data_IF_645541841909
#
_entry.id   IF_645541841909
#
_cell.length_a   1.000
_cell.length_b   1.000
_cell.length_c   1.000
_cell.angle_alpha   90.00
_cell.angle_beta   90.00
_cell.angle_gamma   90.00
#
_symmetry.space_group_name_H-M   'P 1'
#
loop_
_entity.id
_entity.type
_entity.pdbx_description
1 polymer ?
#
# COMPACT_ATOMS: atom_id res chain seq x y z
N UNK A 1 -26.22 24.99 5.56
CA UNK A 1 -25.97 25.41 7.17
C UNK A 1 -24.97 26.80 7.39
N UNK A 2 -25.40 27.06 8.63
CA UNK A 2 -24.53 28.64 9.03
C UNK A 2 -23.14 28.66 9.46
N UNK A 3 -22.65 27.62 9.39
CA UNK A 3 -21.70 27.37 10.05
C UNK A 3 -20.70 26.83 8.77
N UNK A 4 -21.06 26.80 7.56
CA UNK A 4 -20.17 26.28 6.70
C UNK A 4 -19.41 28.20 6.29
N UNK A 5 -20.01 28.96 6.27
CA UNK A 5 -18.56 30.14 6.13
C UNK A 5 -17.37 30.48 7.21
N UNK A 6 -17.70 29.94 8.55
CA UNK A 6 -16.83 29.90 9.60
C UNK A 6 -16.13 29.21 9.48
N UNK A 7 -16.76 27.54 9.24
CA UNK A 7 -15.78 26.46 8.96
C UNK A 7 -14.38 26.84 8.06
N UNK A 8 -14.56 27.41 6.58
CA UNK A 8 -13.82 27.87 5.53
C UNK A 8 -13.05 28.55 5.95
N UNK A 9 -13.05 29.93 6.71
CA UNK A 9 -12.27 30.74 7.09
C UNK A 9 -11.49 30.26 7.82
N UNK A 10 -11.45 29.13 8.92
CA UNK A 10 -10.50 28.45 9.95
C UNK A 10 -9.70 27.39 8.93
N UNK A 11 -10.46 26.55 8.28
CA UNK A 11 -9.58 25.86 7.04
C UNK A 11 -8.53 26.70 6.54
N UNK A 12 -8.82 27.61 6.13
CA UNK A 12 -8.05 28.38 4.55
C UNK A 12 -6.85 28.96 6.06
N UNK A 13 -7.51 29.94 7.04
CA UNK A 13 -5.92 30.34 8.30
C UNK A 13 -5.39 28.56 8.68
N UNK A 14 -5.73 27.81 9.14
CA UNK A 14 -4.86 26.31 8.86
C UNK A 14 -3.84 26.06 7.82
N UNK A 15 -4.52 25.95 6.39
CA UNK A 15 -3.56 26.01 5.63
C UNK A 15 -2.71 26.71 5.30
N UNK A 16 -2.98 28.13 5.41
CA UNK A 16 -1.78 29.14 5.02
C UNK A 16 -1.36 29.10 6.09
N UNK A 17 -0.78 28.54 7.28
CA UNK A 17 -0.35 28.40 8.23
C UNK A 17 0.75 27.25 8.14
N UNK A 18 0.67 26.79 7.33
CA UNK A 18 1.65 25.03 7.21
C UNK A 18 2.89 25.29 6.91
N UNK A 19 3.84 24.96 7.09
CA UNK A 19 5.35 25.32 6.24
C UNK A 19 5.35 25.05 4.97
N UNK A 20 4.70 24.70 4.19
CA UNK A 20 4.43 24.08 2.65
C UNK A 20 3.48 24.78 2.14
N UNK A 21 2.83 25.42 2.65
CA UNK A 21 1.72 26.26 1.74
C UNK A 21 2.53 27.56 1.46
N UNK A 22 1.66 27.66 -0.49
CA UNK A 22 2.28 28.13 -1.53
C UNK A 22 3.58 27.24 -1.88
N UNK A 23 4.01 26.23 -2.09
CA UNK A 23 4.87 25.21 -1.87
C UNK A 23 5.44 24.94 -3.64
N UNK A 24 6.20 25.30 -4.47
CA UNK A 24 5.93 24.44 -5.69
C UNK A 24 6.33 23.43 -5.93
N UNK A 25 5.23 23.14 -6.23
CA UNK A 25 5.55 21.66 -7.04
C UNK A 25 6.38 21.35 -8.29
N UNK A 26 7.44 20.62 -8.24
CA UNK A 26 7.72 20.45 -9.76
C UNK A 26 7.17 20.36 -11.13
N UNK A 27 7.06 20.09 -12.08
CA UNK A 27 6.65 19.79 -13.39
C UNK A 27 6.39 18.57 -13.55
N UNK A 28 7.62 17.95 -13.89
CA UNK A 28 7.62 16.77 -13.72
C UNK A 28 6.75 15.95 -12.50
N UNK A 29 6.94 16.41 -11.99
CA UNK A 29 6.40 15.32 -9.98
C UNK A 29 4.72 15.78 -10.90
N UNK A 30 3.64 16.56 -11.09
CA UNK A 30 2.70 16.69 -11.77
C UNK A 30 2.53 15.66 -12.79
N UNK A 31 3.23 15.60 -13.84
CA UNK A 31 3.11 15.19 -15.15
C UNK A 31 3.31 13.69 -14.53
N UNK A 32 4.08 13.46 -13.42
CA UNK A 32 4.21 11.76 -12.95
C UNK A 32 2.64 11.40 -12.43
N UNK A 33 2.28 12.12 -11.58
CA UNK A 33 0.76 12.86 -10.56
C UNK A 33 -0.59 12.12 -11.88
N UNK A 34 -0.42 13.30 -12.28
CA UNK A 34 -1.63 12.78 -13.80
C UNK A 34 -1.47 11.50 -14.08
N UNK A 35 -0.17 11.16 -14.65
CA UNK A 35 0.06 9.87 -15.76
C UNK A 35 -0.38 8.72 -14.58
N UNK A 36 -0.49 8.30 -13.24
CA UNK A 36 -0.65 7.80 -12.47
C UNK A 36 -1.99 7.55 -12.49
N UNK A 37 -2.84 8.47 -12.06
CA UNK A 37 -3.92 8.85 -12.09
C UNK A 37 -4.77 8.57 -13.01
N UNK A 38 -3.96 8.61 -14.48
CA UNK A 38 -4.89 8.61 -15.76
C UNK A 38 -5.13 6.81 -16.30
N UNK A 39 -3.69 5.94 -15.79
CA UNK A 39 -3.40 4.87 -15.99
C UNK A 39 -4.40 4.44 -15.08
N UNK A 40 -4.60 4.47 -13.54
CA UNK A 40 -5.93 3.94 -12.88
C UNK A 40 -7.12 3.91 -13.39
N UNK A 41 -7.39 5.32 -14.29
CA UNK A 41 -8.36 5.28 -15.22
C UNK A 41 -8.71 4.48 -15.70
N UNK A 42 -7.64 3.91 -16.89
CA UNK A 42 -8.30 3.72 -17.92
C UNK A 42 -7.60 1.95 -18.33
N UNK A 43 -7.22 1.38 -16.62
CA UNK A 43 -6.83 0.09 -16.38
C UNK A 43 -8.20 -1.12 -16.59
N UNK A 44 -8.55 -1.83 -17.23
CA UNK A 44 -9.67 -2.57 -17.74
C UNK A 44 -9.81 -3.27 -16.86
N UNK A 45 -8.44 -3.85 -16.16
CA UNK A 45 -8.86 -5.33 -15.31
C UNK A 45 -8.91 -4.57 -13.47
N UNK A 46 -9.04 -3.19 -13.58
CA UNK A 46 -9.13 -2.19 -12.46
C UNK A 46 -7.72 -2.49 -11.32
N UNK A 47 -6.82 -2.41 -11.57
CA UNK A 47 -5.11 -3.03 -10.98
C UNK A 47 -5.58 -1.52 -10.56
N UNK A 48 -5.69 -1.85 -8.64
CA UNK A 48 -5.39 -0.44 -7.69
C UNK A 48 -3.58 -0.68 -7.78
N UNK A 49 -2.85 -1.03 -8.21
CA UNK A 49 -1.67 -1.28 -7.49
C UNK A 49 -0.51 -1.03 -8.91
N UNK A 50 0.68 -1.03 -8.82
CA UNK A 50 1.89 -1.07 -10.11
C UNK A 50 2.58 -1.83 -9.51
N UNK A 51 3.56 -2.71 -10.14
CA UNK A 51 4.91 -3.19 -9.89
C UNK A 51 5.42 -2.01 -9.99
N UNK A 52 6.90 -1.86 -8.85
CA UNK A 52 7.76 -0.85 -9.05
C UNK A 52 8.36 -0.92 -10.14
N UNK A 53 8.83 -1.58 -10.98
CA UNK A 53 9.51 -1.52 -12.20
C UNK A 53 8.76 -0.93 -13.08
N UNK A 54 7.65 -0.88 -12.86
CA UNK A 54 6.71 -0.44 -13.63
C UNK A 54 6.21 1.29 -13.19
N UNK A 55 5.92 1.24 -12.27
CA UNK A 55 6.09 2.60 -11.46
C UNK A 55 7.58 3.19 -11.92
N UNK A 56 8.64 2.92 -11.79
CA UNK A 56 9.89 3.73 -12.13
C UNK A 56 9.86 3.74 -14.04
N UNK A 57 9.50 2.79 -14.89
CA UNK A 57 8.91 3.20 -16.35
C UNK A 57 8.53 4.57 -16.48
N UNK A 58 7.19 4.77 -15.55
CA UNK A 58 5.94 5.84 -15.78
C UNK A 58 7.17 6.87 -15.03
N UNK A 59 7.74 6.88 -14.38
CA UNK A 59 8.56 7.80 -13.85
C UNK A 59 9.28 8.55 -14.79
N UNK A 60 10.14 7.80 -15.60
CA UNK A 60 10.92 8.05 -16.15
C UNK A 60 10.46 9.11 -17.33
N UNK A 61 9.26 8.31 -18.05
CA UNK A 61 8.53 9.28 -18.57
C UNK A 61 8.46 10.49 -18.55
N UNK A 62 8.12 10.93 -17.34
CA UNK A 62 8.09 12.01 -17.20
C UNK A 62 9.13 13.07 -16.54
N UNK A 63 10.23 12.14 -16.66
CA UNK A 63 11.78 12.71 -16.70
C UNK A 63 11.94 12.68 -15.08
N UNK A 64 11.25 11.69 -14.26
CA UNK A 64 11.65 11.84 -12.98
C UNK A 64 12.65 10.73 -12.37
N UNK A 65 13.62 10.29 -12.58
CA UNK A 65 14.83 9.73 -12.16
C UNK A 65 15.52 9.87 -11.13
N UNK A 66 16.30 8.97 -10.86
CA UNK A 66 17.87 9.41 -9.30
C UNK A 66 17.31 9.21 -8.10
N UNK A 67 17.65 10.64 -7.57
CA UNK A 67 17.38 11.17 -6.37
C UNK A 67 15.80 11.62 -6.50
N UNK A 68 15.46 12.32 -7.95
CA UNK A 68 14.24 12.49 -8.03
C UNK A 68 13.06 11.65 -7.62
N UNK A 69 13.43 10.39 -7.88
CA UNK A 69 12.28 9.26 -7.87
C UNK A 69 11.95 9.02 -6.56
N UNK A 70 12.60 8.77 -5.52
CA UNK A 70 12.63 9.05 -4.15
C UNK A 70 11.80 10.03 -3.47
N UNK A 71 12.32 11.14 -4.23
CA UNK A 71 11.56 12.57 -2.94
C UNK A 71 9.99 12.75 -4.12
N UNK A 72 9.78 12.38 -5.10
CA UNK A 72 8.61 12.07 -6.00
C UNK A 72 7.45 11.32 -5.25
N UNK A 73 8.18 10.44 -4.83
CA UNK A 73 7.32 8.82 -4.68
C UNK A 73 7.32 9.42 -3.16
N UNK A 74 8.12 9.97 -2.37
CA UNK A 74 7.61 10.19 -1.10
C UNK A 74 6.66 11.28 -0.92
N UNK A 75 6.42 12.65 -1.78
CA UNK A 75 5.82 13.59 -1.71
C UNK A 75 3.92 13.01 -2.12
N UNK A 76 4.48 12.34 -3.78
CA UNK A 76 2.89 11.57 -3.65
C UNK A 76 2.25 10.57 -3.12
N UNK A 77 2.72 9.97 -1.91
CA UNK A 77 2.83 9.13 -1.11
C UNK A 77 2.35 9.76 0.04
N UNK A 78 2.53 10.82 0.55
CA UNK A 78 2.23 12.02 1.71
C UNK A 78 0.70 12.70 0.76
N UNK A 79 1.09 13.38 -0.47
CA UNK A 79 -0.34 13.46 -0.80
C UNK A 79 -1.64 12.68 -1.48
N UNK A 80 -1.35 11.00 -0.75
CA UNK A 80 -2.28 10.64 -1.36
C UNK A 80 -2.92 9.92 -2.14
N UNK A 81 -1.71 10.68 -3.51
CA UNK A 81 -2.01 9.85 -4.79
C UNK A 81 -1.60 8.66 -5.04
N UNK A 82 -1.12 8.19 -4.78
CA UNK A 82 -0.07 6.80 -4.41
C UNK A 82 -0.25 6.44 -2.89
N UNK A 83 0.21 4.76 -2.68
CA UNK A 83 0.94 4.75 -1.55
C UNK A 83 1.86 3.94 -1.82
N UNK A 84 3.33 3.90 -1.02
CA UNK A 84 4.34 3.00 -1.19
C UNK A 84 4.88 3.14 0.44
N UNK A 85 5.00 1.51 0.63
CA UNK A 85 5.69 1.12 1.79
C UNK A 85 7.05 0.64 1.96
N UNK A 86 7.52 0.50 0.98
CA UNK A 86 9.18 0.58 0.46
C UNK A 86 9.79 2.25 1.20
N UNK A 87 11.40 1.42 1.34
CA UNK A 87 12.06 2.87 0.91
C UNK A 87 12.25 3.09 -0.76
N UNK A 88 12.16 3.92 -1.21
CA UNK A 88 12.84 4.34 -2.66
C UNK A 88 13.80 3.79 -3.19
N UNK A 89 14.62 4.72 -2.46
CA UNK A 89 15.89 4.95 -2.80
C UNK A 89 16.78 3.75 -2.53
N UNK A 90 16.44 2.63 -1.01
CA UNK A 90 16.64 1.24 -1.13
C UNK A 90 16.25 0.37 -2.06
N UNK A 91 14.97 0.56 -2.66
CA UNK A 91 14.31 0.03 -3.68
C UNK A 91 15.11 -0.16 -4.93
N UNK A 92 15.33 0.99 -5.24
CA UNK A 92 16.28 1.23 -6.43
C UNK A 92 17.10 0.59 -6.40
N UNK A 93 18.33 0.05 -5.38
CA UNK A 93 19.02 -0.68 -5.74
C UNK A 93 19.04 -2.06 -5.39
N UNK A 94 18.06 -3.01 -5.32
CA UNK A 94 17.69 -4.06 -5.17
C UNK A 94 17.47 -4.94 -5.98
N UNK A 95 17.75 -5.93 -6.45
CA UNK A 95 16.90 -6.46 -7.47
C UNK A 95 15.82 -6.98 -7.43
N UNK A 96 14.86 -6.81 -8.67
CA UNK A 96 13.42 -7.24 -8.61
C UNK A 96 12.64 -8.26 -7.86
N UNK A 97 13.64 -9.82 -8.12
CA UNK A 97 13.50 -10.64 -7.60
C UNK A 97 13.98 -11.04 -5.67
N UNK A 98 14.24 -9.94 -5.04
CA UNK A 98 14.92 -9.79 -3.92
C UNK A 98 13.64 -8.60 -3.05
N UNK A 99 12.73 -8.37 -3.69
CA UNK A 99 11.72 -7.22 -3.10
C UNK A 99 10.60 -7.74 -2.47
N UNK A 100 10.19 -7.58 -1.50
CA UNK A 100 9.30 -7.78 -0.27
C UNK A 100 7.96 -7.52 -1.17
N UNK A 101 6.84 -8.12 -1.53
CA UNK A 101 6.05 -8.11 -1.98
C UNK A 101 5.28 -5.78 -1.79
N UNK A 102 5.03 -5.57 -0.33
CA UNK A 102 5.43 -4.12 0.03
C UNK A 102 6.00 -3.45 -0.78
N UNK A 103 7.59 -3.28 -0.64
CA UNK A 103 8.56 -2.77 -1.47
C UNK A 103 8.44 -2.97 -2.96
N UNK A 104 8.08 -4.01 -3.70
CA UNK A 104 7.84 -4.15 -4.96
C UNK A 104 6.19 -3.37 -5.37
N UNK A 105 5.71 -2.88 -4.78
CA UNK A 105 4.08 -2.52 -5.31
C UNK A 105 4.30 -1.22 -4.67
N UNK A 106 3.74 -0.48 -5.59
CA UNK A 106 2.95 1.59 -5.51
C UNK A 106 1.31 1.08 -5.86
N UNK A 107 0.39 1.62 -4.83
CA UNK A 107 -0.86 1.53 -4.93
C UNK A 107 -1.02 3.17 -5.20
N UNK A 108 -1.76 2.50 -6.43
CA UNK A 108 -2.16 3.91 -7.13
C UNK A 108 -3.41 4.13 -7.28
N UNK A 109 -4.32 3.22 -6.12
CA UNK A 109 -5.65 3.69 -5.43
C UNK A 109 -5.53 3.42 -4.24
N UNK A 110 -5.06 4.36 -3.06
CA UNK A 110 -4.95 4.05 -1.56
C UNK A 110 -6.06 3.90 -0.89
N UNK A 111 -7.34 4.48 -1.12
CA UNK A 111 -8.51 3.99 -0.84
C UNK A 111 -8.84 2.78 -1.10
N UNK A 112 -8.38 2.09 -1.81
CA UNK A 112 -8.70 0.96 -2.30
C UNK A 112 -8.38 -0.31 -1.19
N UNK A 113 -7.00 0.29 -0.80
CA UNK A 113 -6.24 -0.60 0.64
C UNK A 113 -6.92 -0.37 1.45
N UNK A 114 -7.91 1.27 1.69
CA UNK A 114 -8.46 1.27 2.92
C UNK A 114 -10.23 0.16 2.96
N UNK A 115 -10.59 0.31 1.90
CA UNK A 115 -11.90 -0.66 1.70
C UNK A 115 -11.75 -2.19 1.31
N UNK A 116 -10.68 -2.44 1.09
CA UNK A 116 -9.78 -4.10 0.68
C UNK A 116 -9.72 -4.65 2.32
N UNK A 117 -9.23 -3.67 3.26
CA UNK A 117 -8.60 -3.80 4.58
C UNK A 117 -10.32 -3.80 5.33
N UNK A 118 -10.75 -2.90 5.41
CA UNK A 118 -12.20 -3.08 5.69
C UNK A 118 -13.24 -4.02 5.20
N UNK A 119 -13.29 -4.54 3.81
CA UNK A 119 -13.85 -5.81 3.39
C UNK A 119 -12.90 -6.76 4.21
N UNK A 120 -11.81 -7.17 4.19
CA UNK A 120 -11.47 -8.21 5.11
C UNK A 120 -11.67 -7.95 6.51
N UNK A 121 -11.56 -7.27 7.41
CA UNK A 121 -12.05 -6.76 8.82
C UNK A 121 -13.52 -6.80 8.81
N UNK A 122 -14.40 -6.83 8.00
CA UNK A 122 -15.75 -6.65 7.55
C UNK A 122 -16.35 -8.21 7.45
N UNK A 123 -15.52 -8.71 6.28
CA UNK A 123 -16.23 -10.23 6.10
C UNK A 123 -15.96 -11.03 7.62
N UNK A 124 -16.50 -12.09 7.38
CA UNK A 124 -16.91 -12.41 8.84
C UNK A 124 -15.82 -12.97 9.29
N UNK A 125 -15.52 -12.53 10.74
CA UNK A 125 -14.37 -12.81 11.69
C UNK A 125 -14.03 -14.43 11.78
N UNK A 126 -15.05 -15.23 11.75
CA UNK A 126 -15.22 -16.81 11.98
C UNK A 126 -14.66 -17.47 10.62
N UNK A 127 -14.41 -16.58 9.36
CA UNK A 127 -14.57 -17.36 7.91
C UNK A 127 -12.77 -17.07 7.97
N UNK A 128 -12.25 -15.91 8.27
CA UNK A 128 -10.91 -15.47 8.56
C UNK A 128 -10.20 -16.36 9.60
N UNK A 129 -10.25 -16.32 10.82
CA UNK A 129 -9.88 -17.43 12.03
C UNK A 129 -10.15 -18.46 11.20
N UNK A 130 -11.41 -19.39 10.77
CA UNK A 130 -11.49 -20.89 9.82
C UNK A 130 -10.06 -20.96 8.84
N UNK A 131 -10.13 -20.31 8.06
CA UNK A 131 -9.06 -20.04 7.31
C UNK A 131 -7.88 -20.24 7.43
N UNK A 132 -6.89 -19.20 8.52
CA UNK A 132 -5.69 -19.42 8.94
C UNK A 132 -5.58 -20.89 9.70
N UNK A 133 -7.05 -20.79 10.73
CA UNK A 133 -7.05 -22.26 11.12
C UNK A 133 -6.69 -23.65 10.59
N UNK A 134 -7.65 -23.54 9.46
CA UNK A 134 -7.48 -24.78 8.69
C UNK A 134 -5.99 -24.69 7.44
N UNK A 135 -5.29 -23.81 7.49
CA UNK A 135 -4.03 -23.37 6.81
C UNK A 135 -3.03 -23.56 7.58
N UNK A 136 -2.61 -22.75 8.65
CA UNK A 136 -1.91 -22.53 9.52
C UNK A 136 -0.99 -24.00 10.03
N UNK A 137 -1.18 -25.36 9.36
CA UNK A 137 0.06 -25.94 9.56
C UNK A 137 0.50 -26.57 8.04
N UNK A 138 0.26 -25.83 7.22
CA UNK A 138 1.11 -25.92 5.68
C UNK A 138 1.54 -24.84 4.84
N UNK A 139 1.89 -23.41 6.35
CA UNK A 139 2.42 -22.29 5.58
C UNK A 139 3.64 -22.14 5.88
N UNK A 140 4.61 -22.51 6.51
CA UNK A 140 5.76 -23.02 5.76
C UNK A 140 6.60 -24.27 6.40
N UNK A 141 6.79 -25.33 4.83
CA UNK A 141 7.12 -27.11 5.05
C UNK A 141 8.80 -26.93 5.74
N UNK A 142 8.57 -26.09 7.27
CA UNK A 142 9.75 -26.40 7.91
C UNK A 142 9.59 -26.34 9.56
N UNK A 143 9.03 -27.41 10.34
CA UNK A 143 8.88 -27.34 11.61
C UNK A 143 8.42 -28.72 12.31
N UNK A 144 9.27 -29.08 13.45
CA UNK A 144 8.54 -29.79 13.96
C UNK A 144 7.55 -29.71 14.60
N UNK A 145 7.05 -30.89 14.99
CA UNK A 145 5.25 -31.34 15.85
C UNK A 145 5.00 -29.69 16.87
N UNK A 146 5.78 -29.59 17.55
CA UNK A 146 6.23 -28.54 18.73
C UNK A 146 6.34 -27.06 18.32
N UNK A 147 7.00 -26.96 16.92
CA UNK A 147 7.14 -25.50 16.42
C UNK A 147 5.66 -24.97 15.66
N UNK A 148 4.67 -26.26 14.80
CA UNK A 148 3.89 -26.03 14.06
C UNK A 148 3.24 -25.15 15.05
N UNK A 149 2.30 -26.38 16.07
CA UNK A 149 2.05 -25.60 17.06
C UNK A 149 1.67 -23.95 17.73
N UNK A 150 3.45 -23.47 18.44
CA UNK A 150 3.73 -22.81 18.18
C UNK A 150 3.65 -21.32 17.30
N UNK A 151 3.72 -21.40 16.23
CA UNK A 151 3.38 -21.30 14.95
C UNK A 151 1.96 -20.45 14.34
N UNK A 152 0.87 -21.29 14.56
CA UNK A 152 0.00 -21.73 14.62
C UNK A 152 -0.96 -20.47 15.79
N UNK A 153 -0.38 -20.73 16.99
CA UNK A 153 -0.83 -19.76 17.72
C UNK A 153 -0.12 -18.32 17.58
N UNK A 154 1.00 -18.23 17.36
CA UNK A 154 1.19 -16.39 16.71
C UNK A 154 0.71 -16.70 15.30
N UNK A 155 0.28 -17.48 14.59
CA UNK A 155 -0.21 -16.87 13.08
C UNK A 155 -2.14 -16.30 13.29
N UNK A 156 -2.93 -16.96 14.24
CA UNK A 156 -4.04 -16.78 15.17
C UNK A 156 -4.04 -15.61 15.72
N UNK A 157 -3.12 -14.95 16.74
CA UNK A 157 -2.97 -13.43 17.47
C UNK A 157 -2.15 -12.55 16.31
N UNK A 158 -1.97 -12.87 15.29
CA UNK A 158 -2.13 -11.93 13.85
C UNK A 158 -2.77 -11.61 13.53
N UNK A 159 -3.88 -12.33 13.08
CA UNK A 159 -5.09 -12.56 12.73
C UNK A 159 -6.28 -12.09 13.33
N UNK A 160 -6.52 -12.26 14.34
CA UNK A 160 -6.83 -11.78 15.70
C UNK A 160 -7.28 -9.96 16.19
N UNK A 161 -5.80 -9.52 15.89
CA UNK A 161 -5.36 -8.32 16.14
C UNK A 161 -5.76 -7.74 14.41
N UNK A 162 -5.33 -8.24 12.93
CA UNK A 162 -6.13 -7.77 12.20
C UNK A 162 -7.89 -7.34 12.31
N UNK A 163 -8.13 -8.61 12.71
CA UNK A 163 -10.35 -8.54 13.14
C UNK A 163 -10.76 -7.14 13.98
N UNK A 164 -9.93 -7.84 14.95
CA UNK A 164 -10.18 -6.63 15.86
C UNK A 164 -9.97 -5.10 16.09
N UNK A 165 -8.54 -4.94 15.56
CA UNK A 165 -7.87 -3.89 15.85
C UNK A 165 -7.57 -2.96 14.47
N UNK A 166 -7.76 -3.66 13.23
CA UNK A 166 -7.63 -3.52 11.97
C UNK A 166 -6.23 -3.21 11.55
N UNK A 167 -5.44 -4.20 12.13
CA UNK A 167 -4.09 -4.02 12.22
C UNK A 167 -3.53 -5.04 11.13
N UNK A 168 -2.95 -4.70 9.85
CA UNK A 168 -2.32 -5.72 9.37
C UNK A 168 -0.87 -6.16 9.48
N UNK A 169 -0.34 -7.05 9.84
CA UNK A 169 0.98 -7.58 10.48
C UNK A 169 1.43 -8.15 8.97
N UNK A 170 2.67 -7.80 8.96
CA UNK A 170 3.48 -7.71 7.06
C UNK A 170 3.25 -9.06 6.51
N UNK A 171 3.67 -10.45 7.38
CA UNK A 171 3.63 -11.26 7.08
C UNK A 171 2.54 -12.38 6.95
N UNK A 172 0.81 -11.51 7.03
CA UNK A 172 -0.59 -11.88 6.78
C UNK A 172 -0.49 -11.47 5.20
N UNK A 173 0.38 -10.15 4.84
CA UNK A 173 0.19 -9.78 3.14
C UNK A 173 0.18 -11.16 2.28
N UNK A 174 1.02 -11.33 2.14
CA UNK A 174 1.12 -12.39 1.25
C UNK A 174 -0.13 -13.65 1.09
N UNK A 175 -0.87 -13.70 1.92
CA UNK A 175 -1.69 -14.54 1.79
C UNK A 175 -3.24 -13.68 1.55
N UNK A 176 -3.75 -12.35 1.63
CA UNK A 176 -4.28 -11.37 1.50
C UNK A 176 -4.14 -10.54 0.13
N UNK A 177 -3.04 -10.32 0.06
CA UNK A 177 -2.95 -10.07 -1.46
C UNK A 177 -2.64 -11.34 -2.02
N UNK A 178 -3.15 -10.66 -3.46
CA UNK A 178 -2.94 -11.41 -4.81
C UNK A 178 -1.29 -11.66 -5.35
N UNK A 179 -0.63 -12.12 -4.05
CA UNK A 179 0.82 -12.38 -4.67
C UNK A 179 0.18 -12.97 -6.23
N UNK A 180 1.00 -12.82 -7.04
CA UNK A 180 0.97 -13.66 -8.54
C UNK A 180 1.21 -14.92 -8.60
N UNK A 181 -0.25 -16.16 -8.14
CA UNK A 181 0.73 -17.51 -7.98
C UNK A 181 0.66 -17.00 -9.35
N UNK A 182 2.31 -17.74 -10.07
CA UNK A 182 2.64 -18.54 -11.36
C UNK A 182 1.37 -19.46 -11.15
N UNK A 183 0.66 -19.24 -12.42
CA UNK A 183 -0.65 -20.11 -12.67
C UNK A 183 0.41 -21.77 -12.89
N UNK A 184 -0.13 -22.39 -11.78
CA UNK A 184 0.09 -23.73 -12.30
C UNK A 184 -0.44 -24.73 -13.49
#
# INVERSE_FOLDING_TARGET
>A
GDGIPALRGKLAKMAEALPWYEELIPGPYLDLWYKVQDKTAEDPEGNRWLHWDRYCLLAQECQVGGVNLGIATKLLSELGVIKYFGDADATARKQPGTLSVLEGTVFVSPEWIVDALKGLIRHDRDALLMFFSRHAGGMRRTSSIAGEAAESKLWLRRVQRLAVYGCLHADLVQYIWPSSRKSE
#
